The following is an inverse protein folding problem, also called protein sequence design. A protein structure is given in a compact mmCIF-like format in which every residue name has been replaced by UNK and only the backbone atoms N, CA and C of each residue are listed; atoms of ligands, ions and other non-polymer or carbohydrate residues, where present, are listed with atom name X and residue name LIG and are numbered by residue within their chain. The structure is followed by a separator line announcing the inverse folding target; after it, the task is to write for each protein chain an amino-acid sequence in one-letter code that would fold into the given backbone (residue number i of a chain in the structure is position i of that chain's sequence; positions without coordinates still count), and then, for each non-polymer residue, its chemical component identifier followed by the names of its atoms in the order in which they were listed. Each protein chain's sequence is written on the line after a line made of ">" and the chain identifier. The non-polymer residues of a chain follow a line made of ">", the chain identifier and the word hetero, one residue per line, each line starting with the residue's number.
data_IF_222172593692
#
_entry.id   IF_222172593692
#
_cell.length_a   1.000
_cell.length_b   1.000
_cell.length_c   1.000
_cell.angle_alpha   90.00
_cell.angle_beta   90.00
_cell.angle_gamma   90.00
#
_symmetry.space_group_name_H-M   'P 1'
#
loop_
_entity.id
_entity.type
_entity.pdbx_description
1 polymer ?
#
# COMPACT_ATOMS: atom_id res chain seq x y z
N UNK A 1 -5.60 10.01 -19.49
CA UNK A 1 -6.42 8.65 -19.33
C UNK A 1 -6.44 8.02 -20.96
N UNK A 2 -5.27 7.49 -21.01
CA UNK A 2 -4.77 6.78 -22.60
C UNK A 2 -5.61 5.35 -22.45
N UNK A 3 -6.62 5.31 -23.07
CA UNK A 3 -7.37 3.53 -24.04
C UNK A 3 -6.87 3.60 -25.03
N UNK A 4 -6.30 2.09 -24.88
CA UNK A 4 -5.86 1.82 -26.14
C UNK A 4 -6.85 1.18 -26.86
N UNK A 5 -7.35 1.79 -27.82
CA UNK A 5 -8.66 1.02 -28.95
C UNK A 5 -7.62 0.78 -30.46
N UNK A 6 -7.87 -0.53 -31.17
CA UNK A 6 -7.26 -0.22 -32.16
C UNK A 6 -5.97 0.76 -32.73
N UNK A 7 -4.49 0.80 -31.96
CA UNK A 7 -3.22 0.82 -32.47
C UNK A 7 -3.13 2.33 -33.04
N UNK A 8 -3.75 2.68 -32.94
CA UNK A 8 -3.55 4.78 -32.75
C UNK A 8 -3.67 5.17 -31.49
N UNK A 9 -2.85 6.59 -30.99
CA UNK A 9 -2.51 6.92 -30.29
C UNK A 9 -3.18 8.34 -29.57
N UNK A 10 -4.57 8.57 -28.84
CA UNK A 10 -5.02 9.97 -29.09
C UNK A 10 -3.88 10.89 -27.78
N UNK A 11 -3.90 12.05 -27.75
CA UNK A 11 -3.25 13.04 -27.43
C UNK A 11 -4.29 13.02 -25.65
N UNK A 12 -3.57 13.73 -24.74
CA UNK A 12 -3.92 13.46 -23.32
C UNK A 12 -5.17 14.53 -22.91
N UNK A 13 -5.61 15.25 -23.64
CA UNK A 13 -6.54 16.49 -23.33
C UNK A 13 -7.68 16.35 -23.46
N UNK A 14 -8.44 15.26 -24.50
CA UNK A 14 -9.74 14.87 -24.31
C UNK A 14 -10.11 13.67 -22.99
N UNK A 15 -9.40 13.38 -22.30
CA UNK A 15 -10.52 12.67 -21.38
C UNK A 15 -10.72 13.19 -20.10
N UNK A 16 -10.07 14.20 -20.20
CA UNK A 16 -10.68 14.77 -18.45
C UNK A 16 -11.74 15.39 -18.22
N UNK A 17 -12.55 15.37 -19.85
CA UNK A 17 -13.95 16.04 -19.37
C UNK A 17 -14.98 14.83 -19.57
N UNK A 18 -14.62 13.79 -19.52
CA UNK A 18 -15.91 13.05 -20.29
C UNK A 18 -15.99 11.70 -18.53
N UNK A 19 -15.24 11.40 -18.24
CA UNK A 19 -15.44 10.18 -17.09
C UNK A 19 -15.72 10.58 -15.26
N UNK A 20 -14.76 12.15 -14.63
CA UNK A 20 -15.11 12.24 -13.53
C UNK A 20 -14.86 11.36 -12.43
N UNK A 21 -14.40 10.43 -12.58
CA UNK A 21 -13.98 9.35 -11.48
C UNK A 21 -12.42 9.01 -11.19
N UNK A 22 -12.13 9.42 -9.87
CA UNK A 22 -11.48 8.49 -9.11
C UNK A 22 -11.06 7.06 -8.55
N UNK A 23 -10.33 6.81 -8.79
CA UNK A 23 -9.38 5.62 -8.55
C UNK A 23 -9.54 4.87 -7.05
N UNK A 24 -10.52 4.72 -7.09
CA UNK A 24 -10.63 4.99 -5.29
C UNK A 24 -10.22 3.46 -4.56
N UNK A 25 -10.00 2.17 -4.97
CA UNK A 25 -9.60 1.06 -4.37
C UNK A 25 -8.35 0.52 -5.63
N UNK A 26 -7.43 0.77 -5.17
CA UNK A 26 -5.98 -0.18 -5.93
C UNK A 26 -5.52 -0.96 -4.85
N UNK A 27 -5.89 -2.19 -4.85
CA UNK A 27 -5.27 -2.83 -4.52
C UNK A 27 -3.80 -3.16 -5.18
N UNK A 28 -2.44 -3.15 -4.08
CA UNK A 28 -1.11 -4.12 -5.06
C UNK A 28 -1.02 -4.92 -4.17
N UNK A 29 -0.88 -6.02 -4.95
CA UNK A 29 -0.04 -7.21 -4.99
C UNK A 29 0.87 -7.57 -5.74
N UNK A 30 2.04 -8.02 -4.56
CA UNK A 30 3.52 -8.38 -5.15
C UNK A 30 3.84 -9.95 -5.02
N UNK A 31 4.10 -10.30 -6.09
CA UNK A 31 4.40 -11.98 -6.62
C UNK A 31 5.52 -11.84 -7.05
N UNK A 32 6.51 -12.10 -6.45
CA UNK A 32 8.33 -12.15 -6.61
C UNK A 32 8.22 -10.70 -7.08
N UNK A 33 8.92 -10.89 -8.64
CA UNK A 33 9.16 -8.90 -9.58
C UNK A 33 8.21 -8.57 -10.26
N UNK A 34 6.95 -9.12 -9.64
CA UNK A 34 5.54 -8.56 -10.39
C UNK A 34 4.23 -7.81 -9.21
N UNK A 35 4.25 -6.65 -10.13
CA UNK A 35 3.27 -6.06 -9.12
C UNK A 35 2.16 -5.60 -9.74
N UNK A 36 0.78 -5.94 -9.29
CA UNK A 36 -0.25 -6.56 -9.50
C UNK A 36 -1.48 -5.40 -8.97
N UNK A 37 -2.29 -3.90 -9.75
CA UNK A 37 -3.47 -3.88 -9.35
C UNK A 37 -4.87 -4.27 -9.78
N UNK A 38 -5.48 -3.86 -8.91
CA UNK A 38 -6.74 -4.03 -9.05
C UNK A 38 -8.12 -3.23 -9.10
N UNK A 39 -8.23 -2.61 -9.99
CA UNK A 39 -8.72 -1.61 -10.68
C UNK A 39 -10.64 -2.29 -11.29
N UNK A 40 -11.47 -1.10 -10.51
CA UNK A 40 -13.00 -1.26 -10.48
C UNK A 40 -13.13 -0.17 -12.35
N UNK A 41 -14.12 -0.52 -12.99
CA UNK A 41 -13.96 -0.17 -14.17
C UNK A 41 -15.38 0.38 -14.60
N UNK A 42 -16.14 1.26 -14.61
CA UNK A 42 -17.79 1.56 -15.17
C UNK A 42 -17.17 1.51 -16.68
N UNK A 43 -18.22 1.19 -17.12
CA UNK A 43 -18.68 0.93 -18.38
C UNK A 43 -19.78 1.35 -18.47
N UNK A 44 -19.96 2.29 -19.71
CA UNK A 44 -21.58 2.82 -19.78
C UNK A 44 -21.73 3.91 -20.11
N UNK A 45 -22.76 4.64 -20.84
CA UNK A 45 -23.05 6.27 -21.24
C UNK A 45 -24.00 6.29 -19.87
N UNK A 46 -23.93 7.63 -19.68
CA UNK A 46 -25.08 7.78 -18.86
C UNK A 46 -26.39 7.66 -19.06
N UNK A 47 -27.29 6.67 -18.13
CA UNK A 47 -28.91 6.19 -18.77
C UNK A 47 -28.85 5.05 -19.36
N UNK A 48 -27.33 4.05 -19.32
CA UNK A 48 -27.78 2.51 -19.63
C UNK A 48 -26.89 1.58 -18.39
N UNK A 49 -27.51 0.15 -18.69
CA UNK A 49 -27.43 -0.13 -17.50
C UNK A 49 -25.81 -0.60 -17.31
N UNK A 50 -25.34 0.05 -16.05
CA UNK A 50 -24.27 0.55 -16.15
C UNK A 50 -23.24 -0.90 -15.46
N UNK A 51 -22.52 -1.75 -16.51
CA UNK A 51 -21.69 -2.70 -15.80
C UNK A 51 -20.75 -2.34 -15.36
N UNK A 52 -20.79 -2.74 -13.85
CA UNK A 52 -19.26 -3.02 -13.51
C UNK A 52 -18.47 -3.82 -14.16
N UNK A 53 -17.31 -4.40 -14.37
CA UNK A 53 -16.31 -4.46 -14.96
C UNK A 53 -14.73 -4.24 -13.93
N UNK A 54 -14.74 -5.04 -13.07
CA UNK A 54 -13.25 -5.90 -12.35
C UNK A 54 -12.36 -6.66 -12.87
N UNK A 55 -10.85 -5.83 -13.05
CA UNK A 55 -10.24 -6.30 -14.01
C UNK A 55 -8.88 -6.15 -13.46
N UNK A 56 -8.28 -6.95 -13.58
CA UNK A 56 -6.44 -6.93 -12.93
C UNK A 56 -5.65 -6.52 -13.80
N UNK A 57 -4.98 -5.70 -13.77
CA UNK A 57 -3.69 -5.22 -14.27
C UNK A 57 -2.01 -5.85 -14.18
N UNK A 58 -1.67 -6.46 -14.80
CA UNK A 58 0.33 -6.49 -14.00
C UNK A 58 0.48 -5.15 -14.66
N UNK A 59 1.34 -4.51 -13.51
CA UNK A 59 2.02 -3.29 -13.59
C UNK A 59 3.50 -3.67 -13.63
N UNK A 60 4.13 -3.66 -15.31
CA UNK A 60 5.24 -4.65 -15.31
C UNK A 60 6.83 -2.92 -15.55
N UNK A 61 5.89 -1.94 -15.53
CA UNK A 61 6.78 -0.83 -15.45
C UNK A 61 7.10 0.27 -14.10
N UNK A 62 7.50 0.48 -13.65
CA UNK A 62 7.47 1.80 -12.40
C UNK A 62 9.02 2.26 -12.58
N UNK A 63 8.91 3.78 -11.82
CA UNK A 63 10.36 4.20 -11.35
C UNK A 63 10.52 4.02 -9.85
N UNK A 64 11.48 4.34 -9.76
CA UNK A 64 12.46 4.30 -8.20
C UNK A 64 12.46 2.57 -7.67
N UNK A 65 12.90 2.88 -5.94
CA UNK A 65 13.51 1.45 -5.93
C UNK A 65 12.40 0.82 -5.53
N UNK A 66 11.59 -0.07 -5.80
CA UNK A 66 10.58 -0.84 -5.55
C UNK A 66 11.15 -2.20 -4.46
N UNK A 67 10.40 -2.15 -3.40
CA UNK A 67 10.21 -2.86 -2.05
C UNK A 67 10.82 -4.41 -2.76
N UNK A 68 11.74 -5.38 -2.02
CA UNK A 68 11.83 -6.38 -2.42
C UNK A 68 10.50 -7.50 -2.20
N UNK A 69 10.22 -8.37 -3.07
CA UNK A 69 9.16 -9.43 -2.46
C UNK A 69 8.93 -10.02 -1.25
N UNK A 70 7.36 -9.74 -0.96
CA UNK A 70 7.25 -9.62 0.14
C UNK A 70 5.98 -10.08 0.70
N UNK A 71 5.68 -10.72 1.76
CA UNK A 71 4.29 -11.23 2.29
C UNK A 71 3.65 -10.64 3.40
N UNK A 72 2.57 -10.46 3.56
CA UNK A 72 2.12 -9.88 5.43
C UNK A 72 2.88 -8.93 5.45
N UNK A 73 3.06 -7.83 4.94
CA UNK A 73 3.06 -6.16 4.88
C UNK A 73 1.80 -5.93 5.22
N UNK A 74 1.44 -4.58 5.60
CA UNK A 74 0.41 -3.59 5.53
C UNK A 74 0.65 -2.44 4.37
N UNK A 75 -1.00 -2.32 3.88
CA UNK A 75 -0.99 -1.73 2.64
C UNK A 75 -1.80 -0.44 2.89
N UNK A 76 -1.72 0.76 3.22
CA UNK A 76 -2.71 1.93 3.15
C UNK A 76 -2.44 2.96 2.46
N UNK A 77 -3.44 3.75 2.93
CA UNK A 77 -3.53 4.73 1.89
C UNK A 77 -3.80 6.21 3.03
N UNK A 78 -2.69 7.26 3.19
CA UNK A 78 -3.07 7.95 4.43
C UNK A 78 -3.12 9.23 3.84
N UNK A 79 -3.77 10.43 3.69
CA UNK A 79 -3.80 11.92 3.09
C UNK A 79 -3.84 11.60 2.17
N UNK A 80 -4.65 10.64 1.26
CA UNK A 80 -4.14 10.66 -0.19
C UNK A 80 -2.67 9.75 -1.10
N UNK A 81 -1.74 9.60 0.03
CA UNK A 81 -0.76 9.05 -0.46
C UNK A 81 -0.52 7.64 -0.35
N UNK A 82 0.10 6.43 -0.91
CA UNK A 82 0.14 5.36 -0.56
C UNK A 82 1.43 4.75 0.10
N UNK A 83 0.64 3.99 1.14
CA UNK A 83 2.01 3.15 2.28
C UNK A 83 2.45 1.77 2.48
N UNK A 84 3.39 1.12 2.31
CA UNK A 84 3.81 -0.32 2.64
C UNK A 84 4.53 -0.09 3.67
N UNK A 85 4.19 -0.74 4.59
CA UNK A 85 5.17 -1.03 6.03
C UNK A 85 5.15 -2.59 6.38
N UNK A 86 6.41 -2.92 6.38
CA UNK A 86 6.82 -4.25 6.78
C UNK A 86 6.80 -5.51 6.32
N UNK A 87 6.41 -6.77 6.48
CA UNK A 87 6.13 -7.74 6.04
C UNK A 87 7.85 -8.50 6.06
N UNK A 88 7.37 -9.68 5.20
CA UNK A 88 8.90 -10.97 5.03
C UNK A 88 9.27 -11.29 3.71
N UNK A 89 10.15 -11.58 3.55
CA UNK A 89 10.52 -11.79 2.20
C UNK A 89 12.18 -12.68 2.15
N UNK A 90 13.00 -12.51 1.43
CA UNK A 90 14.10 -13.08 1.02
C UNK A 90 14.98 -12.18 0.33
N UNK A 91 16.28 -11.85 1.26
CA UNK A 91 17.26 -11.11 1.29
C UNK A 91 18.37 -11.51 1.26
N UNK A 92 19.21 -11.25 0.00
CA UNK A 92 20.54 -12.43 -0.32
C UNK A 92 20.63 -13.79 0.04
N UNK A 93 19.33 -14.46 -0.57
CA UNK A 93 19.41 -15.54 -0.34
C UNK A 93 18.30 -16.08 1.29
N UNK A 94 18.18 -15.17 2.23
CA UNK A 94 17.90 -15.22 3.90
C UNK A 94 16.91 -14.81 3.73
N UNK A 95 15.86 -15.54 4.81
CA UNK A 95 14.86 -15.21 5.10
C UNK A 95 14.55 -14.06 6.05
N UNK A 96 13.56 -12.87 5.93
CA UNK A 96 14.11 -12.01 6.58
C UNK A 96 13.00 -10.96 6.66
N UNK A 97 12.27 -10.93 8.10
CA UNK A 97 10.77 -9.63 7.97
C UNK A 97 12.12 -8.29 7.85
N UNK A 98 11.08 -7.24 7.66
CA UNK A 98 11.42 -5.64 7.83
C UNK A 98 10.71 -5.18 8.30
N UNK A 99 11.16 -3.91 8.42
CA UNK A 99 10.92 -2.47 9.04
C UNK A 99 11.14 -1.41 8.26
N UNK A 100 10.98 -1.73 6.57
CA UNK A 100 10.95 -0.23 6.07
C UNK A 100 9.47 0.19 6.22
N UNK A 101 9.34 1.45 5.60
CA UNK A 101 8.80 1.63 4.69
C UNK A 101 8.16 2.35 3.01
N UNK A 102 7.91 2.06 2.52
CA UNK A 102 7.65 2.59 1.42
C UNK A 102 6.66 3.21 1.24
N UNK A 103 6.94 4.43 0.05
CA UNK A 103 5.76 4.91 -0.24
C UNK A 103 5.62 4.65 -1.80
N UNK A 104 3.70 4.93 -2.43
CA UNK A 104 3.79 4.41 -3.40
C UNK A 104 3.63 5.80 -4.13
N UNK A 105 3.89 6.20 -5.29
CA UNK A 105 3.39 7.52 -5.95
C UNK A 105 2.14 7.05 -7.38
N UNK A 106 0.96 7.25 -7.29
CA UNK A 106 0.23 7.16 -8.29
C UNK A 106 -0.10 8.42 -9.35
N UNK A 107 0.76 9.71 -9.06
CA UNK A 107 0.86 10.70 -9.74
C UNK A 107 0.40 10.02 -11.07
N UNK A 108 1.18 9.76 -12.06
CA UNK A 108 1.68 8.81 -12.97
C UNK A 108 0.74 7.49 -13.38
N UNK A 109 -0.43 7.28 -13.25
CA UNK A 109 -0.74 5.92 -13.83
C UNK A 109 -0.33 4.82 -14.14
N UNK A 110 0.24 5.68 -15.53
CA UNK A 110 1.16 4.22 -16.33
C UNK A 110 2.61 4.40 -15.73
N UNK A 111 2.96 5.21 -14.84
CA UNK A 111 4.48 5.00 -14.44
C UNK A 111 4.74 5.23 -13.17
N UNK A 112 4.25 4.08 -12.19
CA UNK A 112 4.22 4.19 -10.87
C UNK A 112 5.53 4.49 -9.99
N UNK A 113 6.02 5.23 -9.25
CA UNK A 113 7.04 4.72 -8.55
C UNK A 113 7.14 4.72 -7.41
N UNK A 114 8.11 4.13 -6.99
CA UNK A 114 8.36 3.91 -5.60
C UNK A 114 9.31 4.38 -5.10
N UNK A 115 9.66 4.57 -3.76
CA UNK A 115 10.88 5.33 -2.88
C UNK A 115 10.90 4.61 -1.16
N UNK A 116 12.33 4.45 -0.91
CA UNK A 116 11.68 4.25 0.68
C UNK A 116 11.11 4.99 1.43
N UNK A 117 10.12 5.42 1.78
CA UNK A 117 10.01 6.78 2.92
C UNK A 117 10.84 7.16 4.08
N UNK A 118 11.18 8.28 4.09
CA UNK A 118 12.71 8.42 5.14
C UNK A 118 11.73 8.73 6.38
N UNK A 119 10.82 7.74 6.62
CA UNK A 119 10.54 8.15 8.44
C UNK A 119 11.89 8.17 9.65
N UNK A 120 11.86 9.27 10.26
CA UNK A 120 13.27 8.99 11.03
C UNK A 120 12.37 8.43 12.70
N UNK A 121 13.16 8.56 13.28
CA UNK A 121 13.61 8.51 14.95
C UNK A 121 13.49 6.77 15.45
N UNK A 122 12.50 6.47 16.50
CA UNK A 122 12.86 5.18 16.79
C UNK A 122 11.61 4.43 15.94
N UNK A 123 12.13 2.94 15.43
CA UNK A 123 11.16 2.68 14.35
C UNK A 123 11.08 1.39 15.16
N UNK A 124 9.42 0.44 14.58
CA UNK A 124 8.99 -0.52 15.11
C UNK A 124 9.92 -2.08 14.75
N UNK A 125 10.55 -2.96 15.85
CA UNK A 125 11.21 -3.86 15.41
C UNK A 125 10.76 -4.89 13.81
N UNK A 126 11.00 -5.08 12.98
CA UNK A 126 11.01 -6.11 12.06
C UNK A 126 9.38 -6.63 12.07
N UNK A 127 8.72 -6.87 11.53
CA UNK A 127 7.56 -7.22 11.44
C UNK A 127 6.82 -8.29 10.31
N UNK A 128 5.82 -9.22 10.44
CA UNK A 128 4.98 -9.03 9.21
C UNK A 128 3.67 -9.73 10.20
N UNK A 129 2.92 -9.91 8.98
CA UNK A 129 1.14 -10.29 9.58
C UNK A 129 0.71 -9.25 10.76
N UNK A 130 0.86 -8.12 10.93
CA UNK A 130 0.77 -6.89 12.05
C UNK A 130 -0.34 -6.77 10.94
N UNK A 131 -1.13 -5.66 12.08
CA UNK A 131 -2.24 -5.11 11.06
C UNK A 131 -1.84 -3.64 11.54
N UNK A 132 -2.16 -2.74 10.36
CA UNK A 132 -2.58 -1.24 10.16
C UNK A 132 -3.63 -0.55 10.00
N UNK A 133 -3.37 0.47 11.06
CA UNK A 133 -5.13 1.08 10.23
C UNK A 133 -4.95 2.66 10.11
N UNK A 134 -5.60 3.44 9.75
CA UNK A 134 -5.77 4.85 9.53
C UNK A 134 -6.02 5.46 10.57
N UNK A 135 -5.75 6.20 11.33
CA UNK A 135 -6.53 6.78 12.61
C UNK A 135 -6.93 8.37 12.44
N UNK A 136 -5.66 9.12 11.68
CA UNK A 136 -6.03 10.60 11.06
C UNK A 136 -5.78 10.45 9.54
N UNK A 137 -5.48 11.98 9.39
CA UNK A 137 -5.44 12.48 8.38
C UNK A 137 -3.94 12.15 7.31
N UNK A 138 -3.01 11.53 8.81
CA UNK A 138 -1.39 11.81 8.68
C UNK A 138 -1.10 10.80 9.43
N UNK A 139 -1.91 10.24 10.27
CA UNK A 139 -1.49 9.27 11.30
C UNK A 139 -2.07 7.83 11.08
N UNK A 140 -0.74 6.81 10.79
CA UNK A 140 -1.13 4.97 10.53
C UNK A 140 -0.58 4.30 11.68
N UNK A 141 -2.05 3.89 12.21
CA UNK A 141 -1.40 2.88 13.96
C UNK A 141 -0.98 1.43 12.99
N UNK A 142 0.05 0.81 13.82
CA UNK A 142 0.39 -0.62 14.19
C UNK A 142 0.13 -0.92 15.10
N UNK A 143 -0.08 -2.14 14.99
CA UNK A 143 -0.30 -3.28 16.03
C UNK A 143 0.40 -4.58 15.89
N UNK A 144 0.79 -5.02 16.62
CA UNK A 144 1.42 -6.77 16.67
C UNK A 144 2.13 -6.91 15.70
N UNK A 145 1.73 -8.21 15.54
CA UNK A 145 2.77 -8.96 14.32
C UNK A 145 3.77 -9.92 14.72
N UNK A 146 4.78 -10.30 13.81
CA UNK A 146 5.86 -11.65 14.70
C UNK A 146 6.95 -11.37 13.77
N UNK A 147 8.08 -11.60 14.59
CA UNK A 147 9.23 -12.09 13.75
C UNK A 147 10.24 -13.08 14.48
N UNK A 148 10.19 -14.05 13.56
CA UNK A 148 10.75 -15.27 13.93
C UNK A 148 9.92 -15.93 15.22
N UNK A 149 10.03 -16.02 16.48
CA UNK A 149 9.51 -16.99 17.47
C UNK A 149 8.64 -15.99 18.12
N UNK A 150 9.11 -14.80 18.04
CA UNK A 150 8.85 -13.06 18.62
C UNK A 150 7.46 -12.40 18.16
N UNK A 151 6.11 -13.04 18.45
CA UNK A 151 5.04 -12.01 18.73
C UNK A 151 4.82 -11.23 19.51
N UNK A 152 4.37 -9.87 18.56
CA UNK A 152 4.15 -8.52 19.28
C UNK A 152 3.28 -8.26 20.22
N UNK A 153 2.78 -7.19 20.98
CA UNK A 153 1.74 -6.50 21.08
C UNK A 153 1.43 -5.19 21.71
N UNK A 154 2.77 -4.29 20.73
CA UNK A 154 2.78 -3.52 20.68
C UNK A 154 2.25 -2.00 19.95
N UNK A 155 2.41 -1.38 19.94
CA UNK A 155 1.13 0.04 19.41
C UNK A 155 2.65 0.70 18.73
N UNK A 156 2.55 1.34 18.10
CA UNK A 156 3.32 2.05 17.32
C UNK A 156 2.86 3.02 16.01
N UNK A 157 2.64 4.21 16.15
CA UNK A 157 1.86 5.18 14.95
C UNK A 157 2.97 5.84 14.22
N UNK A 158 2.95 5.84 12.65
CA UNK A 158 3.75 6.34 11.68
C UNK A 158 3.10 8.06 11.67
N UNK A 159 3.59 9.01 11.92
CA UNK A 159 3.08 10.43 11.36
C UNK A 159 3.52 10.16 9.91
N UNK A 160 2.35 11.00 8.52
CA UNK A 160 3.45 10.59 7.42
C UNK A 160 3.89 12.11 6.93
N UNK A 161 3.11 13.26 8.02
CA UNK A 161 3.46 14.13 7.31
C UNK A 161 5.37 14.99 8.38
N UNK A 162 5.31 14.51 9.94
CA UNK A 162 6.39 14.81 10.51
C UNK A 162 7.40 13.33 10.09
N UNK A 163 7.18 12.25 9.54
CA UNK A 163 7.80 11.53 9.18
C UNK A 163 8.41 10.80 9.93
N UNK A 164 8.00 10.55 11.19
CA UNK A 164 8.09 10.27 12.82
C UNK A 164 7.25 8.54 12.64
N UNK A 165 8.25 7.66 13.84
CA UNK A 165 7.51 7.26 14.32
C UNK A 165 7.64 7.40 15.75
N UNK A 166 6.31 6.96 16.60
CA UNK A 166 6.21 7.00 17.79
C UNK A 166 5.90 5.75 17.98
N UNK A 167 6.42 5.42 19.79
CA UNK A 167 5.93 4.25 20.35
C UNK A 167 4.72 4.65 20.91
N UNK A 168 3.88 3.99 21.15
CA UNK A 168 2.67 4.47 21.95
C UNK A 168 3.10 3.55 23.11
N UNK A 169 2.95 3.96 24.36
CA UNK A 169 2.40 3.38 25.65
C UNK A 169 0.98 3.40 25.78
N UNK A 170 0.37 2.30 25.89
CA UNK A 170 -1.16 1.95 26.01
C UNK A 170 -1.44 1.76 27.82
N UNK A 171 -2.43 2.83 28.05
CA UNK A 171 -3.19 2.64 29.50
C UNK A 171 -3.77 1.09 29.70
N UNK A 172 -3.85 0.69 30.65
CA UNK A 172 -4.54 -0.73 31.07
C UNK A 172 -4.15 -2.05 30.57
N UNK A 173 -4.71 -2.84 30.54
CA UNK A 173 -4.37 -3.96 30.34
C UNK A 173 -4.30 -4.50 28.73
N UNK A 174 -2.75 -4.90 28.43
CA UNK A 174 -2.81 -5.11 26.73
C UNK A 174 -3.10 -6.04 26.52
N UNK A 175 -3.64 -6.73 25.31
CA UNK A 175 -4.08 -7.98 24.79
C UNK A 175 -3.04 -8.36 24.39
N UNK A 176 -2.84 -9.62 24.58
CA UNK A 176 -1.95 -10.68 24.27
C UNK A 176 -1.32 -10.82 23.02
N UNK A 177 0.18 -10.97 23.19
CA UNK A 177 0.71 -10.78 21.69
C UNK A 177 0.07 -11.67 20.32
N UNK A 178 0.21 -10.67 19.63
CA UNK A 178 -0.73 -11.32 18.48
C UNK A 178 -0.05 -11.37 16.59
N UNK A 179 -1.00 -12.25 15.86
CA UNK A 179 -0.31 -11.92 14.65
C UNK A 179 -1.76 -12.50 13.87
N UNK A 180 -1.58 -12.35 12.67
CA UNK A 180 -2.45 -12.85 11.69
C UNK A 180 -3.83 -12.63 12.49
N UNK A 181 -4.14 -11.47 12.58
CA UNK A 181 -5.94 -10.90 12.96
C UNK A 181 -5.96 -9.58 12.11
N UNK A 182 -7.10 -9.36 12.27
CA UNK A 182 -7.70 -8.39 11.31
C UNK A 182 -8.09 -6.93 12.63
N UNK A 183 -8.01 -5.67 11.95
CA UNK A 183 -8.29 -4.42 12.35
C UNK A 183 -9.27 -3.76 11.54
N UNK A 184 -9.94 -2.74 12.19
CA UNK A 184 -10.43 -1.89 11.03
C UNK A 184 -10.18 -0.60 11.39
#
# INVERSE_FOLDING_TARGET
>A
LALRINGRTLGSSALRQRTGLEPRNIEFWQQGRRCFSLGARLSGAPGVDRGMSITWEEITEWDGDAPVPRSGHSFNTVGGRHFLFGGCGRMKGKAQAFSDVYQLDLSDPERPAWAEFPAGGEKPPPRSKHTATVISASELLVFGGLHQRTRYNDVWVLDVEAKKWVKVEVEGAPPMPRAHHTAT
#
